data_IF_321442383115
#
_entry.id   IF_321442383115
#
_cell.length_a   1.000
_cell.length_b   1.000
_cell.length_c   1.000
_cell.angle_alpha   90.00
_cell.angle_beta   90.00
_cell.angle_gamma   90.00
#
_symmetry.space_group_name_H-M   'P 1'
#
loop_
_entity.id
_entity.type
_entity.pdbx_description
1 polymer ?
#
# COMPACT_ATOMS: atom_id res chain seq x y z
N UNK A 10 -10.83 25.49 -2.06
CA UNK A 10 -11.30 25.87 -0.68
C UNK A 10 -12.29 24.92 0.02
N UNK A 11 -11.80 24.06 0.94
CA UNK A 11 -12.72 23.16 1.65
C UNK A 11 -13.26 23.90 2.88
N UNK A 12 -12.73 25.09 3.09
CA UNK A 12 -13.15 26.01 4.16
C UNK A 12 -14.67 26.34 4.06
N UNK A 13 -15.39 25.58 3.24
CA UNK A 13 -16.78 25.82 3.01
C UNK A 13 -17.57 25.48 4.29
N UNK A 14 -17.17 24.36 4.92
CA UNK A 14 -17.78 23.82 6.14
C UNK A 14 -17.40 24.52 7.46
N UNK A 15 -17.06 23.75 8.51
CA UNK A 15 -16.69 24.33 9.80
C UNK A 15 -15.17 24.22 10.00
N UNK A 16 -14.59 25.08 10.83
CA UNK A 16 -13.14 25.08 11.05
C UNK A 16 -12.65 23.94 11.98
N UNK A 17 -13.22 23.86 13.19
CA UNK A 17 -12.80 22.83 14.18
C UNK A 17 -12.54 21.47 13.55
N UNK A 18 -13.52 20.98 12.80
CA UNK A 18 -13.35 19.70 12.11
C UNK A 18 -12.77 18.64 13.08
N UNK A 19 -13.45 18.41 14.20
CA UNK A 19 -12.95 17.47 15.22
C UNK A 19 -12.49 16.14 14.62
N UNK A 20 -13.19 15.65 13.61
CA UNK A 20 -12.71 14.39 13.04
C UNK A 20 -11.26 14.64 12.57
N UNK A 21 -11.01 15.64 11.75
CA UNK A 21 -9.66 15.78 11.19
C UNK A 21 -8.57 15.97 12.26
N UNK A 22 -8.86 16.65 13.37
CA UNK A 22 -7.81 16.82 14.38
C UNK A 22 -7.37 15.44 14.87
N UNK A 23 -8.33 14.54 15.07
CA UNK A 23 -7.92 13.26 15.64
C UNK A 23 -6.84 12.73 14.72
N UNK A 24 -7.06 12.76 13.40
CA UNK A 24 -6.04 12.32 12.45
C UNK A 24 -4.73 13.07 12.65
N UNK A 25 -4.74 14.37 12.89
CA UNK A 25 -3.44 15.00 13.12
C UNK A 25 -2.78 14.24 14.26
N UNK A 26 -3.52 14.01 15.32
CA UNK A 26 -2.96 13.30 16.47
C UNK A 26 -2.31 12.01 15.97
N UNK A 27 -3.00 11.28 15.09
CA UNK A 27 -2.38 10.09 14.49
C UNK A 27 -1.16 10.54 13.70
N UNK A 28 -1.27 11.58 12.87
CA UNK A 28 -0.11 11.79 12.01
C UNK A 28 1.13 11.95 12.88
N UNK A 29 1.08 12.72 13.96
CA UNK A 29 2.24 12.80 14.84
C UNK A 29 2.46 11.46 15.54
N UNK A 30 1.41 10.80 16.00
CA UNK A 30 1.62 9.50 16.67
C UNK A 30 2.40 8.61 15.70
N UNK A 31 1.99 8.56 14.44
CA UNK A 31 2.67 7.78 13.41
C UNK A 31 3.98 8.44 12.95
N UNK A 32 4.11 9.76 13.01
CA UNK A 32 5.36 10.34 12.53
C UNK A 32 6.51 9.68 13.31
N UNK A 33 6.31 9.53 14.59
CA UNK A 33 7.47 9.12 15.38
C UNK A 33 8.01 7.78 14.83
N UNK A 34 7.21 6.75 14.56
CA UNK A 34 7.79 5.57 13.91
C UNK A 34 8.28 5.95 12.50
N UNK A 35 7.54 6.87 11.90
CA UNK A 35 7.86 7.28 10.52
C UNK A 35 9.36 7.55 10.43
N UNK A 36 9.89 8.24 11.45
CA UNK A 36 11.30 8.57 11.44
C UNK A 36 12.11 7.27 11.40
N UNK A 37 11.53 6.21 11.95
CA UNK A 37 12.14 4.89 11.93
C UNK A 37 12.19 4.41 10.49
N UNK A 38 11.14 4.75 9.77
CA UNK A 38 11.01 4.40 8.37
C UNK A 38 12.19 4.84 7.51
N UNK A 39 12.75 6.03 7.64
CA UNK A 39 13.92 6.31 6.79
C UNK A 39 15.06 5.33 7.15
N UNK A 40 15.16 5.04 8.43
CA UNK A 40 16.18 4.10 8.94
C UNK A 40 15.90 2.67 8.45
N UNK A 41 14.67 2.23 8.65
CA UNK A 41 14.15 0.92 8.20
C UNK A 41 14.08 0.80 6.66
N UNK A 42 13.73 1.93 6.05
CA UNK A 42 13.60 1.99 4.59
C UNK A 42 14.94 1.70 3.91
N UNK A 43 15.94 2.45 4.34
CA UNK A 43 17.29 2.32 3.80
C UNK A 43 17.97 1.01 4.21
N UNK A 44 17.82 0.65 5.47
CA UNK A 44 18.53 -0.54 5.92
C UNK A 44 18.13 -1.75 5.08
N UNK A 45 16.84 -2.09 5.10
CA UNK A 45 16.41 -3.32 4.41
C UNK A 45 16.87 -3.41 2.95
N UNK A 46 16.69 -2.38 2.14
CA UNK A 46 17.16 -2.49 0.76
C UNK A 46 18.66 -2.73 0.74
N UNK A 47 19.37 -2.09 1.67
CA UNK A 47 20.83 -2.21 1.71
C UNK A 47 21.23 -3.43 2.54
N UNK A 48 20.24 -4.13 3.04
CA UNK A 48 20.45 -5.37 3.79
C UNK A 48 20.45 -6.49 2.76
N UNK A 49 21.54 -7.17 2.44
CA UNK A 49 21.46 -8.21 1.43
C UNK A 49 20.43 -9.28 1.77
N UNK A 50 20.33 -9.64 3.05
CA UNK A 50 19.39 -10.68 3.47
C UNK A 50 17.98 -10.11 3.64
N UNK A 51 17.69 -9.04 2.90
CA UNK A 51 16.37 -8.41 2.97
C UNK A 51 15.64 -8.46 1.62
N UNK A 52 15.83 -9.52 0.83
CA UNK A 52 15.19 -9.64 -0.48
C UNK A 52 14.02 -10.65 -0.45
N UNK A 53 12.99 -10.34 0.34
CA UNK A 53 11.81 -11.23 0.45
C UNK A 53 10.62 -10.68 -0.33
N UNK A 54 9.42 -11.09 0.09
CA UNK A 54 8.14 -10.63 -0.47
C UNK A 54 8.00 -9.13 -0.27
N UNK A 55 8.85 -8.62 0.61
CA UNK A 55 8.88 -7.23 1.04
C UNK A 55 9.83 -6.42 0.15
N UNK A 56 10.81 -7.10 -0.37
CA UNK A 56 11.80 -6.42 -1.19
C UNK A 56 11.09 -5.59 -2.26
N UNK A 57 10.04 -6.13 -2.86
CA UNK A 57 9.30 -5.37 -3.84
C UNK A 57 8.69 -4.14 -3.17
N UNK A 58 8.10 -4.37 -1.99
CA UNK A 58 7.53 -3.29 -1.19
C UNK A 58 8.61 -2.31 -0.77
N UNK A 59 9.83 -2.73 -0.47
CA UNK A 59 10.82 -1.74 -0.04
C UNK A 59 11.17 -0.77 -1.16
N UNK A 60 11.29 -1.21 -2.39
CA UNK A 60 11.55 -0.24 -3.45
C UNK A 60 10.38 0.75 -3.52
N UNK A 61 9.17 0.18 -3.47
CA UNK A 61 7.94 0.97 -3.51
C UNK A 61 7.89 1.89 -2.28
N UNK A 62 8.34 1.34 -1.15
CA UNK A 62 8.30 2.00 0.17
C UNK A 62 9.12 3.26 0.21
N UNK A 63 10.27 3.23 -0.46
CA UNK A 63 11.12 4.40 -0.50
C UNK A 63 10.34 5.47 -1.26
N UNK A 64 9.74 5.04 -2.34
CA UNK A 64 8.89 5.91 -3.15
C UNK A 64 7.64 6.31 -2.36
N UNK A 65 7.04 5.33 -1.71
CA UNK A 65 5.83 5.57 -0.94
C UNK A 65 6.07 6.44 0.30
N UNK A 66 7.21 6.15 0.95
CA UNK A 66 7.63 6.98 2.08
C UNK A 66 8.21 8.31 1.61
N UNK A 67 9.06 8.29 0.58
CA UNK A 67 9.59 9.53 0.01
C UNK A 67 8.46 10.33 -0.62
N UNK A 68 7.76 9.73 -1.58
CA UNK A 68 6.76 10.54 -2.25
C UNK A 68 5.85 11.06 -1.14
N UNK A 69 5.40 10.24 -0.21
CA UNK A 69 4.60 10.75 0.89
C UNK A 69 5.38 11.80 1.70
N UNK A 70 6.52 11.45 2.28
CA UNK A 70 7.15 12.45 3.14
C UNK A 70 7.44 13.74 2.37
N UNK A 71 7.93 13.64 1.14
CA UNK A 71 8.24 14.86 0.38
C UNK A 71 7.01 15.74 0.37
N UNK A 72 5.89 15.05 0.40
CA UNK A 72 4.59 15.68 0.37
C UNK A 72 4.04 15.93 1.77
N UNK A 73 4.68 15.38 2.80
CA UNK A 73 4.23 15.62 4.17
C UNK A 73 4.33 17.13 4.53
N UNK A 74 5.39 17.84 4.26
CA UNK A 74 5.42 19.29 4.59
C UNK A 74 4.17 19.98 4.09
N UNK A 75 3.68 19.51 2.94
CA UNK A 75 2.48 20.10 2.35
C UNK A 75 1.28 19.86 3.26
N UNK A 76 1.32 18.72 3.93
CA UNK A 76 0.25 18.34 4.85
C UNK A 76 0.24 19.27 6.07
N UNK A 77 1.38 19.52 6.73
CA UNK A 77 1.30 20.50 7.82
C UNK A 77 1.01 21.86 7.19
N UNK A 78 1.52 22.05 5.99
CA UNK A 78 1.27 23.29 5.27
C UNK A 78 -0.24 23.45 5.11
N UNK A 79 -0.96 22.35 5.10
CA UNK A 79 -2.41 22.43 4.97
C UNK A 79 -3.09 22.90 6.27
N UNK A 80 -2.43 22.68 7.42
CA UNK A 80 -2.96 23.17 8.71
C UNK A 80 -2.27 24.48 9.14
N UNK A 81 -1.00 24.63 8.79
CA UNK A 81 -0.24 25.82 9.16
C UNK A 81 -0.87 27.04 8.51
N UNK A 82 -1.05 27.00 7.20
CA UNK A 82 -1.66 28.12 6.52
C UNK A 82 -3.09 28.25 7.00
N UNK A 83 -3.83 27.16 6.93
CA UNK A 83 -5.22 27.14 7.36
C UNK A 83 -6.09 26.53 6.27
N UNK A 84 -5.56 26.54 5.06
CA UNK A 84 -6.26 26.00 3.91
C UNK A 84 -5.37 25.06 3.11
N UNK A 85 -5.75 24.83 1.87
CA UNK A 85 -4.99 23.96 0.97
C UNK A 85 -4.63 24.74 -0.30
N UNK A 86 -3.56 24.33 -0.97
CA UNK A 86 -3.15 24.99 -2.21
C UNK A 86 -2.30 24.05 -3.04
N UNK A 87 -2.71 23.89 -4.30
CA UNK A 87 -2.03 23.00 -5.23
C UNK A 87 -3.04 21.99 -5.77
N UNK A 88 -2.57 20.87 -6.32
CA UNK A 88 -3.44 19.82 -6.80
C UNK A 88 -2.94 18.55 -6.14
N UNK A 89 -2.16 18.79 -5.12
CA UNK A 89 -1.52 17.77 -4.30
C UNK A 89 -2.52 16.89 -3.55
N UNK A 90 -3.76 17.34 -3.40
CA UNK A 90 -4.65 16.47 -2.66
C UNK A 90 -4.86 15.13 -3.43
N UNK A 91 -5.41 15.16 -4.65
CA UNK A 91 -5.49 13.96 -5.52
C UNK A 91 -4.20 13.60 -6.28
N UNK A 92 -3.46 14.60 -6.73
CA UNK A 92 -2.24 14.39 -7.53
C UNK A 92 -1.14 13.63 -6.79
N UNK A 93 -1.21 13.58 -5.48
CA UNK A 93 -0.20 12.88 -4.67
C UNK A 93 -0.79 11.68 -3.95
N UNK A 94 -1.77 11.91 -3.10
CA UNK A 94 -2.32 10.86 -2.27
C UNK A 94 -3.09 9.79 -3.04
N UNK A 95 -4.03 10.20 -3.92
CA UNK A 95 -4.76 9.18 -4.68
C UNK A 95 -3.77 8.59 -5.66
N UNK A 96 -2.92 9.47 -6.18
CA UNK A 96 -1.93 9.07 -7.14
C UNK A 96 -1.11 7.92 -6.61
N UNK A 97 -0.39 8.12 -5.50
CA UNK A 97 0.44 7.04 -4.95
C UNK A 97 -0.42 5.84 -4.59
N UNK A 98 -1.63 6.10 -4.10
CA UNK A 98 -2.54 5.01 -3.75
C UNK A 98 -2.75 4.11 -4.94
N UNK A 99 -3.16 4.70 -6.07
CA UNK A 99 -3.62 3.91 -7.19
C UNK A 99 -2.56 2.92 -7.63
N UNK A 100 -1.33 3.36 -7.52
CA UNK A 100 -0.19 2.50 -7.79
C UNK A 100 -0.18 1.43 -6.73
N UNK A 101 -0.52 1.82 -5.49
CA UNK A 101 -0.54 0.87 -4.40
C UNK A 101 -1.64 -0.16 -4.62
N UNK A 102 -2.77 0.29 -5.16
CA UNK A 102 -3.83 -0.64 -5.50
C UNK A 102 -3.30 -1.60 -6.55
N UNK A 103 -2.74 -0.99 -7.60
CA UNK A 103 -2.23 -1.71 -8.75
C UNK A 103 -1.00 -2.48 -8.35
N UNK A 104 -0.33 -2.01 -7.32
CA UNK A 104 0.90 -2.66 -6.93
C UNK A 104 0.56 -4.13 -6.76
N UNK A 105 -0.47 -4.43 -5.97
CA UNK A 105 -0.87 -5.83 -5.74
C UNK A 105 -1.15 -6.62 -7.02
N UNK A 106 -1.83 -6.01 -7.98
CA UNK A 106 -2.06 -6.68 -9.26
C UNK A 106 -0.70 -7.00 -9.85
N UNK A 107 0.08 -5.95 -9.86
CA UNK A 107 1.47 -5.92 -10.30
C UNK A 107 2.37 -6.80 -9.44
N UNK A 108 2.09 -6.97 -8.16
CA UNK A 108 3.03 -7.70 -7.33
C UNK A 108 3.31 -9.05 -7.95
N UNK A 109 2.35 -9.85 -8.37
CA UNK A 109 2.73 -11.12 -8.97
C UNK A 109 3.63 -10.84 -10.16
N UNK A 110 3.38 -9.75 -10.86
CA UNK A 110 4.23 -9.44 -12.00
C UNK A 110 5.67 -9.42 -11.47
N UNK A 111 5.92 -8.67 -10.39
CA UNK A 111 7.29 -8.54 -9.90
C UNK A 111 7.79 -9.92 -9.47
N UNK A 112 6.87 -10.71 -8.97
CA UNK A 112 7.23 -12.07 -8.58
C UNK A 112 7.72 -12.78 -9.85
N UNK A 113 6.92 -12.83 -10.90
CA UNK A 113 7.38 -13.44 -12.15
C UNK A 113 8.61 -12.72 -12.70
N UNK A 114 8.65 -11.41 -12.58
CA UNK A 114 9.81 -10.65 -13.05
C UNK A 114 11.07 -11.03 -12.29
N UNK A 115 11.00 -11.05 -10.97
CA UNK A 115 12.16 -11.40 -10.17
C UNK A 115 12.52 -12.87 -10.32
N UNK A 116 11.51 -13.76 -10.39
CA UNK A 116 11.81 -15.18 -10.56
C UNK A 116 12.55 -15.36 -11.87
N UNK A 117 12.10 -14.64 -12.89
CA UNK A 117 12.64 -14.79 -14.24
C UNK A 117 14.17 -14.69 -14.17
N UNK A 118 14.73 -13.70 -13.49
CA UNK A 118 16.19 -13.63 -13.45
C UNK A 118 16.68 -14.94 -12.84
N UNK A 119 15.77 -15.57 -12.13
CA UNK A 119 16.06 -16.84 -11.50
C UNK A 119 15.62 -18.07 -12.35
N UNK A 120 14.49 -17.99 -13.10
CA UNK A 120 14.05 -19.15 -13.90
C UNK A 120 13.94 -18.89 -15.42
N UNK A 121 12.86 -18.21 -15.83
CA UNK A 121 12.58 -17.96 -17.26
C UNK A 121 12.84 -16.55 -17.77
N UNK A 122 13.45 -16.45 -18.95
CA UNK A 122 13.69 -15.14 -19.59
C UNK A 122 14.35 -14.16 -18.64
N UNK A 123 15.53 -14.50 -18.19
CA UNK A 123 16.28 -13.67 -17.27
C UNK A 123 16.75 -12.37 -17.93
N UNK A 124 16.10 -11.24 -17.59
CA UNK A 124 16.40 -9.89 -18.12
C UNK A 124 16.21 -9.80 -19.63
N UNK A 125 17.08 -9.05 -20.29
CA UNK A 125 16.98 -8.87 -21.74
C UNK A 125 17.99 -9.82 -22.35
N UNK A 126 19.12 -9.92 -21.66
CA UNK A 126 20.16 -10.90 -21.96
C UNK A 126 21.38 -10.64 -21.07
N UNK A 127 21.91 -9.38 -20.98
CA UNK A 127 22.97 -9.09 -19.99
C UNK A 127 22.59 -7.90 -19.09
N UNK A 128 21.84 -8.05 -18.00
CA UNK A 128 21.63 -6.87 -17.15
C UNK A 128 21.31 -7.22 -15.70
N UNK A 129 21.59 -6.24 -14.83
CA UNK A 129 21.35 -6.40 -13.40
C UNK A 129 19.92 -6.83 -13.17
N UNK A 130 19.65 -7.41 -12.01
CA UNK A 130 18.29 -7.81 -11.71
C UNK A 130 17.39 -6.61 -11.46
N UNK A 131 17.92 -5.59 -10.82
CA UNK A 131 17.22 -4.36 -10.46
C UNK A 131 16.75 -3.47 -11.61
N UNK A 132 17.70 -3.12 -12.48
CA UNK A 132 17.44 -2.15 -13.53
C UNK A 132 16.22 -2.55 -14.33
N UNK A 133 16.10 -3.87 -14.49
CA UNK A 133 14.99 -4.49 -15.18
C UNK A 133 13.68 -4.21 -14.49
N UNK A 134 13.62 -4.55 -13.20
CA UNK A 134 12.39 -4.42 -12.47
C UNK A 134 11.98 -2.95 -12.36
N UNK A 135 12.95 -2.04 -12.39
CA UNK A 135 12.49 -0.67 -12.32
C UNK A 135 11.75 -0.44 -13.65
N UNK A 136 12.45 -0.78 -14.72
CA UNK A 136 11.92 -0.61 -16.07
C UNK A 136 10.66 -1.43 -16.28
N UNK A 137 10.57 -2.60 -15.66
CA UNK A 137 9.34 -3.37 -15.81
C UNK A 137 8.23 -2.61 -15.10
N UNK A 138 8.57 -2.03 -13.95
CA UNK A 138 7.62 -1.23 -13.20
C UNK A 138 7.08 -0.16 -14.12
N UNK A 139 8.00 0.39 -14.91
CA UNK A 139 7.66 1.39 -15.90
C UNK A 139 6.71 0.83 -16.95
N UNK A 140 6.96 -0.34 -17.53
CA UNK A 140 5.99 -0.85 -18.48
C UNK A 140 4.67 -1.12 -17.76
N UNK A 141 4.78 -1.77 -16.60
CA UNK A 141 3.62 -2.21 -15.86
C UNK A 141 2.70 -1.07 -15.51
N UNK A 142 3.32 0.06 -15.15
CA UNK A 142 2.56 1.25 -14.78
C UNK A 142 1.65 1.62 -15.92
N UNK A 143 2.18 1.64 -17.13
CA UNK A 143 1.45 2.06 -18.31
C UNK A 143 0.13 1.31 -18.50
N UNK A 144 0.09 0.00 -18.28
CA UNK A 144 -1.21 -0.65 -18.42
C UNK A 144 -2.09 -0.07 -17.32
N UNK A 145 -1.45 0.06 -16.15
CA UNK A 145 -2.10 0.62 -14.96
C UNK A 145 -2.52 2.06 -15.20
N UNK A 146 -1.73 2.80 -15.98
CA UNK A 146 -2.07 4.20 -16.19
C UNK A 146 -3.42 4.21 -16.86
N UNK A 147 -3.63 3.34 -17.85
CA UNK A 147 -4.89 3.35 -18.55
C UNK A 147 -6.01 3.12 -17.55
N UNK A 148 -5.75 2.31 -16.53
CA UNK A 148 -6.76 2.06 -15.51
C UNK A 148 -6.96 3.35 -14.69
N UNK A 149 -5.88 4.09 -14.48
CA UNK A 149 -5.92 5.32 -13.69
C UNK A 149 -6.26 6.54 -14.54
N UNK A 150 -6.25 6.37 -15.87
CA UNK A 150 -6.52 7.48 -16.79
C UNK A 150 -7.91 8.11 -16.60
N UNK A 151 -8.95 7.33 -16.40
CA UNK A 151 -10.32 7.88 -16.21
C UNK A 151 -10.34 9.04 -15.22
N UNK A 152 -9.74 8.86 -14.06
CA UNK A 152 -9.74 9.89 -13.03
C UNK A 152 -9.10 11.18 -13.54
N UNK A 153 -7.98 11.13 -14.25
CA UNK A 153 -7.44 12.40 -14.74
C UNK A 153 -8.56 13.08 -15.54
N UNK A 154 -9.28 12.25 -16.30
CA UNK A 154 -10.36 12.74 -17.18
C UNK A 154 -11.63 13.19 -16.43
N UNK A 155 -12.42 12.26 -15.89
CA UNK A 155 -13.68 12.64 -15.21
C UNK A 155 -14.00 11.80 -13.96
N UNK A 156 -13.36 10.64 -13.81
CA UNK A 156 -13.64 9.77 -12.66
C UNK A 156 -13.12 10.44 -11.39
N UNK A 157 -13.52 9.88 -10.25
CA UNK A 157 -13.17 10.44 -8.96
C UNK A 157 -13.32 11.96 -8.98
N UNK A 158 -12.39 12.67 -8.35
CA UNK A 158 -12.51 14.12 -8.30
C UNK A 158 -11.22 14.74 -7.78
N UNK A 159 -11.06 16.04 -8.00
CA UNK A 159 -9.95 16.81 -7.48
C UNK A 159 -10.60 17.79 -6.49
N UNK A 160 -11.73 17.35 -5.92
CA UNK A 160 -12.42 18.15 -4.92
C UNK A 160 -11.60 18.20 -3.63
N UNK A 161 -11.62 19.28 -2.87
CA UNK A 161 -10.85 19.38 -1.60
C UNK A 161 -11.55 18.75 -0.40
N UNK A 162 -10.80 18.46 0.66
CA UNK A 162 -11.43 17.98 1.88
C UNK A 162 -10.56 18.28 3.10
N UNK A 163 -11.16 19.03 4.02
CA UNK A 163 -10.57 19.52 5.27
C UNK A 163 -9.23 20.25 5.06
N UNK A 164 -8.28 19.92 5.91
CA UNK A 164 -6.99 20.61 5.93
C UNK A 164 -5.83 19.67 5.72
N UNK A 165 -5.92 18.85 4.70
CA UNK A 165 -4.85 17.94 4.41
C UNK A 165 -5.00 17.41 2.98
N UNK A 166 -3.92 17.19 2.25
CA UNK A 166 -4.02 16.68 0.86
C UNK A 166 -4.38 15.20 0.88
N UNK A 167 -5.59 14.89 1.39
CA UNK A 167 -6.01 13.50 1.43
C UNK A 167 -7.12 13.07 0.46
N UNK A 168 -6.73 12.21 -0.48
CA UNK A 168 -7.70 11.66 -1.44
C UNK A 168 -7.96 10.21 -1.09
N UNK A 169 -9.20 9.77 -1.24
CA UNK A 169 -9.54 8.38 -1.07
C UNK A 169 -10.47 7.97 -2.20
N UNK A 170 -10.80 6.69 -2.30
CA UNK A 170 -11.64 6.19 -3.37
C UNK A 170 -12.89 7.03 -3.64
N UNK A 171 -13.39 6.75 -4.84
CA UNK A 171 -14.50 7.45 -5.47
C UNK A 171 -15.78 7.48 -4.62
N UNK A 172 -16.42 8.66 -4.66
CA UNK A 172 -17.64 9.10 -3.96
C UNK A 172 -19.00 8.45 -4.30
N UNK A 173 -19.27 8.22 -5.58
CA UNK A 173 -20.61 7.75 -5.97
C UNK A 173 -20.62 6.83 -7.18
N UNK A 174 -21.83 6.42 -7.57
CA UNK A 174 -22.00 5.51 -8.72
C UNK A 174 -21.39 6.05 -10.02
N UNK A 175 -21.99 7.14 -10.52
CA UNK A 175 -21.59 7.81 -11.76
C UNK A 175 -21.47 6.80 -12.94
N UNK A 176 -22.59 6.14 -13.24
CA UNK A 176 -22.65 5.10 -14.27
C UNK A 176 -22.09 5.47 -15.66
N UNK A 177 -22.11 6.72 -16.09
CA UNK A 177 -21.49 6.99 -17.41
C UNK A 177 -20.06 6.43 -17.40
N UNK A 178 -19.41 6.78 -16.29
CA UNK A 178 -17.97 6.49 -16.15
C UNK A 178 -17.71 5.37 -15.16
N UNK A 179 -18.74 4.94 -14.45
CA UNK A 179 -18.60 3.83 -13.51
C UNK A 179 -17.52 4.16 -12.46
N UNK A 180 -17.55 5.35 -11.94
CA UNK A 180 -16.51 5.74 -10.99
C UNK A 180 -16.55 4.74 -9.84
N UNK A 181 -17.74 4.22 -9.59
CA UNK A 181 -17.99 3.17 -8.61
C UNK A 181 -16.86 2.12 -8.63
N UNK A 182 -16.36 1.87 -9.83
CA UNK A 182 -15.36 0.82 -10.07
C UNK A 182 -14.13 0.92 -9.18
N UNK A 183 -13.67 2.10 -8.79
CA UNK A 183 -12.43 2.10 -8.03
C UNK A 183 -12.57 1.26 -6.75
N UNK A 184 -13.66 1.39 -6.03
CA UNK A 184 -13.83 0.51 -4.86
C UNK A 184 -13.81 -0.96 -5.32
N UNK A 185 -14.51 -1.25 -6.44
CA UNK A 185 -14.63 -2.63 -6.93
C UNK A 185 -13.43 -3.16 -7.79
N UNK A 186 -13.04 -2.54 -8.92
CA UNK A 186 -11.99 -3.22 -9.70
C UNK A 186 -10.57 -3.20 -9.06
N UNK A 187 -9.90 -2.08 -8.93
CA UNK A 187 -8.55 -2.04 -8.26
C UNK A 187 -8.50 -2.57 -6.82
N UNK A 188 -9.48 -2.18 -6.02
CA UNK A 188 -9.51 -2.54 -4.59
C UNK A 188 -9.94 -3.99 -4.31
N UNK A 189 -11.22 -4.27 -4.52
CA UNK A 189 -11.77 -5.61 -4.25
C UNK A 189 -11.16 -6.70 -5.11
N UNK A 190 -11.17 -6.48 -6.41
CA UNK A 190 -10.66 -7.43 -7.39
C UNK A 190 -9.14 -7.38 -7.48
N UNK A 191 -8.49 -6.43 -6.83
CA UNK A 191 -7.04 -6.38 -6.95
C UNK A 191 -6.37 -7.33 -5.96
N UNK A 192 -6.97 -7.48 -4.78
CA UNK A 192 -6.44 -8.41 -3.77
C UNK A 192 -7.36 -9.62 -3.70
N UNK A 193 -8.61 -9.38 -3.35
CA UNK A 193 -9.50 -10.52 -3.06
C UNK A 193 -9.63 -11.45 -4.28
N UNK A 194 -9.94 -10.96 -5.47
CA UNK A 194 -10.11 -11.91 -6.59
C UNK A 194 -8.84 -12.72 -6.88
N UNK A 195 -7.67 -12.13 -7.12
CA UNK A 195 -6.46 -12.94 -7.37
C UNK A 195 -6.09 -13.75 -6.15
N UNK A 196 -6.44 -13.26 -4.98
CA UNK A 196 -6.17 -13.98 -3.75
C UNK A 196 -6.91 -15.32 -3.77
N UNK A 197 -8.21 -15.29 -4.12
CA UNK A 197 -8.94 -16.54 -4.25
C UNK A 197 -8.36 -17.35 -5.40
N UNK A 198 -8.15 -16.63 -6.50
CA UNK A 198 -7.66 -17.25 -7.73
C UNK A 198 -6.33 -17.94 -7.46
N UNK A 199 -5.48 -17.28 -6.69
CA UNK A 199 -4.19 -17.89 -6.40
C UNK A 199 -4.50 -19.20 -5.71
N UNK A 200 -5.38 -19.13 -4.72
CA UNK A 200 -5.77 -20.30 -3.94
C UNK A 200 -6.36 -21.40 -4.83
N UNK A 201 -7.13 -21.01 -5.85
CA UNK A 201 -7.67 -21.98 -6.80
C UNK A 201 -6.54 -22.57 -7.64
N UNK A 202 -5.78 -21.65 -8.24
CA UNK A 202 -4.65 -21.98 -9.11
C UNK A 202 -3.52 -22.66 -8.35
N UNK A 203 -3.43 -22.34 -7.08
CA UNK A 203 -2.32 -22.86 -6.30
C UNK A 203 -2.34 -24.37 -6.35
N UNK A 204 -3.46 -25.02 -6.10
CA UNK A 204 -3.46 -26.46 -6.21
C UNK A 204 -3.00 -26.84 -7.61
N UNK A 205 -3.44 -26.06 -8.61
CA UNK A 205 -3.07 -26.31 -9.99
C UNK A 205 -1.56 -26.15 -10.23
N UNK A 206 -0.97 -25.05 -9.77
CA UNK A 206 0.47 -24.85 -10.00
C UNK A 206 1.29 -25.85 -9.18
N UNK A 207 0.76 -26.22 -8.03
CA UNK A 207 1.43 -27.18 -7.16
C UNK A 207 1.57 -28.54 -7.86
N UNK A 208 0.82 -28.70 -8.95
CA UNK A 208 0.81 -29.95 -9.72
C UNK A 208 2.23 -30.37 -10.12
N UNK A 209 3.13 -29.40 -10.32
CA UNK A 209 4.49 -29.71 -10.71
C UNK A 209 5.46 -29.32 -9.61
N UNK A 210 5.36 -28.07 -9.15
CA UNK A 210 6.13 -27.54 -8.04
C UNK A 210 5.32 -27.79 -6.76
N UNK A 211 5.10 -29.04 -6.35
CA UNK A 211 4.22 -29.24 -5.21
C UNK A 211 4.84 -28.72 -3.92
N UNK A 212 5.95 -29.29 -3.46
CA UNK A 212 6.57 -28.81 -2.22
C UNK A 212 7.79 -27.97 -2.55
N UNK A 213 8.52 -28.39 -3.59
CA UNK A 213 9.73 -27.69 -4.03
C UNK A 213 9.56 -26.17 -3.89
N UNK A 214 10.16 -25.61 -2.85
CA UNK A 214 10.10 -24.18 -2.63
C UNK A 214 11.06 -23.73 -1.54
N UNK A 215 12.35 -23.86 -1.80
CA UNK A 215 13.35 -23.48 -0.80
C UNK A 215 13.60 -21.97 -0.85
N UNK A 216 13.82 -21.38 0.33
CA UNK A 216 14.10 -19.96 0.43
C UNK A 216 12.98 -19.10 -0.17
N UNK A 217 13.35 -17.89 -0.55
CA UNK A 217 12.41 -16.95 -1.16
C UNK A 217 12.40 -17.13 -2.68
N UNK A 218 13.21 -18.05 -3.16
CA UNK A 218 13.31 -18.29 -4.60
C UNK A 218 11.96 -18.62 -5.22
N UNK A 219 11.14 -19.44 -4.53
CA UNK A 219 9.82 -19.79 -5.03
C UNK A 219 8.75 -19.68 -3.95
N UNK A 220 9.13 -20.04 -2.72
CA UNK A 220 8.19 -20.00 -1.60
C UNK A 220 7.59 -18.61 -1.43
N UNK A 221 8.39 -17.58 -1.74
CA UNK A 221 7.94 -16.21 -1.55
C UNK A 221 6.48 -16.13 -1.95
N UNK A 222 6.13 -16.77 -3.06
CA UNK A 222 4.78 -16.71 -3.60
C UNK A 222 3.69 -17.14 -2.59
N UNK A 223 3.92 -18.17 -1.77
CA UNK A 223 2.85 -18.50 -0.82
C UNK A 223 2.78 -17.35 0.17
N UNK A 224 3.96 -16.96 0.61
CA UNK A 224 4.11 -15.88 1.57
C UNK A 224 3.50 -14.59 1.01
N UNK A 225 3.72 -14.36 -0.27
CA UNK A 225 3.23 -13.13 -0.87
C UNK A 225 1.75 -13.01 -0.52
N UNK A 226 0.97 -14.02 -0.85
CA UNK A 226 -0.44 -13.98 -0.54
C UNK A 226 -0.67 -13.89 0.96
N UNK A 227 0.14 -14.61 1.74
CA UNK A 227 -0.05 -14.54 3.19
C UNK A 227 0.11 -13.10 3.67
N UNK A 228 1.21 -12.46 3.29
CA UNK A 228 1.46 -11.12 3.81
C UNK A 228 0.36 -10.15 3.38
N UNK A 229 -0.11 -10.23 2.14
CA UNK A 229 -1.18 -9.34 1.75
C UNK A 229 -2.36 -9.61 2.70
N UNK A 230 -2.70 -10.89 2.78
CA UNK A 230 -3.81 -11.39 3.61
C UNK A 230 -3.63 -11.05 5.09
N UNK A 231 -2.40 -11.17 5.58
CA UNK A 231 -2.10 -10.79 6.96
C UNK A 231 -2.42 -9.32 7.12
N UNK A 232 -1.76 -8.53 6.27
CA UNK A 232 -1.92 -7.09 6.22
C UNK A 232 -3.37 -6.72 6.04
N UNK A 233 -4.05 -7.45 5.16
CA UNK A 233 -5.44 -7.15 4.90
C UNK A 233 -6.30 -7.67 6.03
N UNK A 234 -5.79 -8.61 6.81
CA UNK A 234 -6.56 -9.06 7.96
C UNK A 234 -6.93 -7.86 8.79
N UNK A 235 -5.96 -6.95 8.88
CA UNK A 235 -6.09 -5.73 9.66
C UNK A 235 -6.56 -4.54 8.83
N UNK A 236 -6.15 -4.46 7.56
CA UNK A 236 -6.55 -3.32 6.75
C UNK A 236 -7.90 -3.54 6.08
N UNK A 237 -8.23 -4.80 5.81
CA UNK A 237 -9.49 -5.06 5.11
C UNK A 237 -10.75 -4.53 5.82
N UNK A 238 -11.07 -4.92 7.04
CA UNK A 238 -12.34 -4.44 7.67
C UNK A 238 -12.44 -2.94 7.95
N UNK A 239 -11.35 -2.30 8.38
CA UNK A 239 -11.46 -0.87 8.64
C UNK A 239 -11.62 -0.10 7.32
N UNK A 240 -10.78 -0.41 6.34
CA UNK A 240 -10.87 0.23 5.03
C UNK A 240 -12.15 -0.17 4.30
N UNK A 241 -12.48 -1.46 4.38
CA UNK A 241 -13.70 -1.92 3.75
C UNK A 241 -14.88 -1.25 4.45
N UNK A 242 -14.87 -1.39 5.77
CA UNK A 242 -16.06 -0.92 6.46
C UNK A 242 -16.10 0.60 6.40
N UNK A 243 -14.94 1.28 6.38
CA UNK A 243 -14.95 2.72 6.13
C UNK A 243 -15.55 2.95 4.75
N UNK A 244 -14.96 2.34 3.72
CA UNK A 244 -15.44 2.64 2.37
C UNK A 244 -16.90 2.24 2.26
N UNK A 245 -17.26 1.06 2.66
CA UNK A 245 -18.67 0.70 2.61
C UNK A 245 -19.48 1.77 3.35
N UNK A 246 -19.01 2.08 4.55
CA UNK A 246 -19.74 3.00 5.43
C UNK A 246 -20.02 4.35 4.75
N UNK A 247 -19.01 5.08 4.30
CA UNK A 247 -19.25 6.35 3.59
C UNK A 247 -20.21 6.16 2.42
N UNK A 248 -20.15 5.02 1.75
CA UNK A 248 -21.00 4.79 0.60
C UNK A 248 -22.37 4.23 1.02
N UNK A 249 -22.46 3.78 2.27
CA UNK A 249 -23.72 3.21 2.77
C UNK A 249 -24.60 4.31 3.38
N UNK A 250 -24.38 5.55 2.86
CA UNK A 250 -25.07 6.83 3.27
C UNK A 250 -25.86 6.78 4.60
N UNK A 251 -26.54 7.87 4.97
CA UNK A 251 -27.25 7.88 6.26
C UNK A 251 -26.29 8.09 7.43
N UNK A 252 -25.07 7.58 7.28
CA UNK A 252 -24.08 7.76 8.34
C UNK A 252 -23.21 8.97 8.01
N UNK A 253 -22.19 9.20 8.85
CA UNK A 253 -21.25 10.33 8.70
C UNK A 253 -21.31 10.96 7.32
N UNK A 254 -21.78 12.21 7.27
CA UNK A 254 -21.88 12.90 5.99
C UNK A 254 -22.22 14.38 6.18
N UNK A 255 -22.49 14.79 7.42
CA UNK A 255 -22.80 16.20 7.65
C UNK A 255 -21.74 17.15 7.12
N UNK A 256 -20.75 16.66 6.39
CA UNK A 256 -19.74 17.50 5.75
C UNK A 256 -18.79 16.55 5.01
N UNK A 257 -18.38 16.90 3.81
CA UNK A 257 -17.48 16.04 3.07
C UNK A 257 -16.07 16.13 3.62
N UNK A 258 -15.65 17.33 3.96
CA UNK A 258 -14.28 17.54 4.40
C UNK A 258 -13.86 16.60 5.54
N UNK A 259 -14.67 16.48 6.59
CA UNK A 259 -14.31 15.61 7.72
C UNK A 259 -14.40 14.13 7.36
N UNK A 260 -15.53 13.74 6.78
CA UNK A 260 -15.77 12.34 6.42
C UNK A 260 -14.93 11.93 5.22
N UNK A 261 -14.60 12.83 4.32
CA UNK A 261 -13.67 12.48 3.25
C UNK A 261 -12.24 12.50 3.78
N UNK A 262 -11.94 13.33 4.77
CA UNK A 262 -10.57 13.36 5.34
C UNK A 262 -10.28 12.20 6.27
N UNK A 263 -11.18 11.97 7.25
CA UNK A 263 -10.99 10.89 8.22
C UNK A 263 -10.86 9.55 7.52
N UNK A 264 -11.47 9.49 6.36
CA UNK A 264 -11.44 8.32 5.51
C UNK A 264 -10.06 8.23 4.88
N UNK A 265 -9.35 9.38 4.85
CA UNK A 265 -8.02 9.43 4.27
C UNK A 265 -6.95 9.07 5.31
N UNK A 266 -7.37 8.89 6.56
CA UNK A 266 -6.44 8.47 7.61
C UNK A 266 -5.83 7.17 7.14
N UNK A 267 -6.61 6.55 6.28
CA UNK A 267 -6.29 5.28 5.68
C UNK A 267 -5.06 5.40 4.79
N UNK A 268 -4.82 6.59 4.26
CA UNK A 268 -3.63 6.73 3.43
C UNK A 268 -2.37 6.50 4.28
N UNK A 269 -2.37 6.98 5.54
CA UNK A 269 -1.23 6.72 6.42
C UNK A 269 -1.24 5.26 6.88
N UNK A 270 -2.43 4.69 6.90
CA UNK A 270 -2.61 3.31 7.34
C UNK A 270 -1.85 2.36 6.45
N UNK A 271 -1.76 2.64 5.18
CA UNK A 271 -1.00 1.76 4.34
C UNK A 271 0.48 2.08 4.57
N UNK A 272 0.77 3.30 5.04
CA UNK A 272 2.15 3.59 5.42
C UNK A 272 2.50 2.78 6.68
N UNK A 273 1.65 2.91 7.72
CA UNK A 273 1.81 2.18 8.99
C UNK A 273 1.81 0.69 8.82
N UNK A 274 0.90 0.12 8.08
CA UNK A 274 0.97 -1.31 7.94
C UNK A 274 2.27 -1.69 7.30
N UNK A 275 2.82 -0.83 6.47
CA UNK A 275 4.06 -1.11 5.78
C UNK A 275 5.19 -1.51 6.72
N UNK A 276 5.21 -1.04 7.96
CA UNK A 276 6.30 -1.44 8.84
C UNK A 276 6.28 -2.96 9.04
N UNK A 277 5.13 -3.59 8.84
CA UNK A 277 5.06 -5.05 8.95
C UNK A 277 5.95 -5.67 7.88
N UNK A 278 6.32 -4.87 6.87
CA UNK A 278 7.15 -5.39 5.79
C UNK A 278 8.52 -5.74 6.33
N UNK A 279 8.71 -5.51 7.63
CA UNK A 279 10.01 -5.82 8.22
C UNK A 279 9.84 -6.75 9.41
N UNK A 280 8.59 -7.22 9.60
CA UNK A 280 8.26 -8.05 10.74
C UNK A 280 7.81 -9.41 10.20
N UNK A 281 7.02 -9.49 9.14
CA UNK A 281 6.71 -10.82 8.63
C UNK A 281 8.00 -11.36 7.97
N UNK A 282 8.91 -10.43 7.66
CA UNK A 282 10.23 -10.78 7.07
C UNK A 282 11.12 -11.54 8.07
N UNK A 283 11.49 -10.98 9.19
CA UNK A 283 12.32 -11.71 10.20
C UNK A 283 11.59 -12.96 10.73
N UNK A 284 10.27 -12.87 10.76
CA UNK A 284 9.44 -13.99 11.22
C UNK A 284 9.50 -15.16 10.24
N UNK A 285 9.33 -14.91 8.95
CA UNK A 285 9.40 -16.03 8.00
C UNK A 285 10.85 -16.50 7.94
N UNK A 286 11.77 -15.58 8.10
CA UNK A 286 13.19 -15.92 8.15
C UNK A 286 13.44 -16.87 9.33
N UNK A 287 12.95 -16.42 10.49
CA UNK A 287 13.07 -17.11 11.77
C UNK A 287 12.39 -18.49 11.75
N UNK A 288 11.32 -18.60 11.00
CA UNK A 288 10.53 -19.84 10.97
C UNK A 288 11.38 -21.04 10.60
N UNK A 289 12.11 -21.02 9.49
CA UNK A 289 12.87 -22.21 9.17
C UNK A 289 13.95 -22.40 10.25
N UNK A 290 14.80 -21.39 10.45
CA UNK A 290 15.84 -21.51 11.47
C UNK A 290 15.25 -21.96 12.81
N UNK A 291 16.13 -22.29 13.76
CA UNK A 291 15.68 -22.75 15.07
C UNK A 291 16.43 -22.02 16.20
N UNK A 292 17.48 -21.28 15.84
CA UNK A 292 18.23 -20.53 16.84
C UNK A 292 17.42 -19.27 17.18
N UNK A 293 16.58 -18.89 16.23
CA UNK A 293 15.69 -17.74 16.37
C UNK A 293 14.61 -18.01 17.43
N UNK A 294 14.29 -19.28 17.61
CA UNK A 294 13.27 -19.70 18.57
C UNK A 294 13.50 -19.09 19.95
N UNK A 295 14.64 -19.46 20.51
CA UNK A 295 15.06 -19.00 21.84
C UNK A 295 15.66 -17.60 21.78
N UNK A 296 15.89 -17.08 20.58
CA UNK A 296 16.47 -15.76 20.44
C UNK A 296 15.47 -14.68 20.89
N UNK A 297 14.21 -14.83 20.48
CA UNK A 297 13.18 -13.86 20.88
C UNK A 297 12.83 -14.09 22.36
N UNK A 298 12.98 -15.34 22.79
CA UNK A 298 12.79 -15.78 24.17
C UNK A 298 13.86 -15.21 25.09
N UNK A 299 15.07 -15.13 24.54
CA UNK A 299 16.26 -14.72 25.28
C UNK A 299 16.03 -13.44 26.10
N UNK A 300 15.74 -12.34 25.42
CA UNK A 300 15.49 -11.06 26.10
C UNK A 300 14.25 -11.11 26.97
N UNK A 301 13.24 -11.84 26.51
CA UNK A 301 11.97 -11.95 27.23
C UNK A 301 12.16 -12.51 28.64
N UNK A 302 13.16 -13.37 28.82
CA UNK A 302 13.35 -13.88 30.18
C UNK A 302 13.92 -12.73 31.00
N UNK A 303 14.79 -11.96 30.35
CA UNK A 303 15.49 -10.86 31.02
C UNK A 303 14.63 -9.59 31.08
N UNK A 304 13.57 -9.51 30.29
CA UNK A 304 12.71 -8.34 30.32
C UNK A 304 13.41 -7.12 29.74
N UNK A 305 14.50 -6.71 30.36
CA UNK A 305 15.26 -5.55 29.89
C UNK A 305 15.56 -5.68 28.40
#
# INVERSE_FOLDING_TARGET
MPPADEDYSPCMLETETLNKYVVIIAYALVFLLSLLGNSLVMLVILYSRVGRSVTDVYLLNLALADLLFALTLPIWAASKVNGWIFGTFLCKVVSLLKEVNFYSGILLLACISVDRYLAIVHATRTLTQKRHLVKFVCLGCWGLSMNLSLPFFLFRQAYHPNNSSPVCYEVLGNDTAKWRMVLRILPHTFGFIVPLFVMLFCYGFTLRTLFKAHMGQKHRAMRVIFAVVLIFLLCWLPYNLVLLADTLMRTQVIQESCERRNNIGRALDATEILGFLHSCLNPIIYAFIGQNFRHGFLKILAMHGLVSK
#
